data_IF_793804319803
#
_entry.id   IF_793804319803
#
_cell.length_a   1.000
_cell.length_b   1.000
_cell.length_c   1.000
_cell.angle_alpha   90.00
_cell.angle_beta   90.00
_cell.angle_gamma   90.00
#
_symmetry.space_group_name_H-M   'P 1'
#
loop_
_entity.id
_entity.type
_entity.pdbx_description
1 polymer ?
#
# COMPACT_ATOMS: atom_id res chain seq x y z
N UNK A 1 -12.93 14.83 14.78
CA UNK A 1 -12.06 15.66 14.40
C UNK A 1 -10.82 15.14 14.10
N UNK A 2 -9.62 15.63 14.63
CA UNK A 2 -8.52 14.65 14.15
C UNK A 2 -8.28 13.85 13.91
N UNK A 3 -9.40 12.43 13.87
CA UNK A 3 -9.54 10.91 13.18
C UNK A 3 -9.80 11.39 11.59
N UNK A 4 -10.28 12.07 11.36
CA UNK A 4 -10.97 12.86 9.79
C UNK A 4 -9.74 13.31 9.62
N UNK A 5 -9.41 14.21 9.70
CA UNK A 5 -8.05 14.84 9.21
C UNK A 5 -6.68 14.17 9.25
N UNK A 6 -6.42 13.47 10.14
CA UNK A 6 -5.51 12.06 9.62
C UNK A 6 -5.69 11.20 8.19
N UNK A 7 -7.04 10.48 8.37
CA UNK A 7 -7.46 9.51 7.41
C UNK A 7 -7.22 10.39 6.28
N UNK A 8 -7.76 11.87 6.04
CA UNK A 8 -7.49 12.57 4.51
C UNK A 8 -6.05 13.31 4.38
N UNK A 9 -4.80 13.29 5.37
CA UNK A 9 -3.85 13.58 5.12
C UNK A 9 -3.24 12.05 4.70
N UNK A 10 -3.54 11.04 5.16
CA UNK A 10 -2.94 9.10 4.78
C UNK A 10 -3.32 9.31 3.20
N UNK A 11 -4.63 9.59 3.17
CA UNK A 11 -4.99 9.42 1.50
C UNK A 11 -4.25 10.19 0.71
N UNK A 12 -4.38 11.10 0.74
CA UNK A 12 -3.50 12.37 0.11
C UNK A 12 -1.70 11.61 0.16
N UNK A 13 -1.28 11.53 1.10
CA UNK A 13 0.04 10.83 1.26
C UNK A 13 0.27 9.46 0.04
N UNK A 14 -0.58 8.56 0.27
CA UNK A 14 -0.60 7.71 -0.49
C UNK A 14 -1.37 8.07 -1.89
N UNK A 15 -1.98 8.84 -2.48
CA UNK A 15 -2.61 9.28 -3.76
C UNK A 15 -0.83 9.89 -4.29
N UNK A 16 -0.14 10.56 -3.40
CA UNK A 16 1.02 11.07 -3.87
C UNK A 16 2.84 10.15 -3.94
N UNK A 17 2.00 9.15 -3.25
CA UNK A 17 2.89 7.88 -3.77
C UNK A 17 2.35 6.93 -4.93
N UNK A 18 1.09 6.95 -5.57
CA UNK A 18 0.97 6.10 -6.59
C UNK A 18 1.20 7.45 -7.50
N UNK A 19 1.16 8.23 -7.36
CA UNK A 19 1.33 9.37 -8.21
C UNK A 19 3.19 9.21 -8.93
N UNK A 20 3.95 9.05 -8.07
CA UNK A 20 5.25 9.28 -8.00
C UNK A 20 5.86 7.89 -8.49
N UNK A 21 4.91 6.64 -8.35
CA UNK A 21 4.92 5.57 -9.27
C UNK A 21 4.80 5.20 -10.85
N UNK A 22 3.86 6.07 -10.85
CA UNK A 22 3.21 6.37 -12.16
C UNK A 22 4.41 6.53 -12.97
N UNK A 23 5.39 7.09 -12.89
CA UNK A 23 6.64 8.00 -13.57
C UNK A 23 7.37 6.66 -13.86
N UNK A 24 7.51 5.58 -13.11
CA UNK A 24 8.11 4.56 -13.19
C UNK A 24 7.95 3.57 -12.87
N UNK A 25 6.74 3.08 -14.09
CA UNK A 25 6.22 2.04 -13.22
C UNK A 25 6.77 0.47 -13.43
N UNK A 26 8.18 0.12 -13.80
CA UNK A 26 9.03 -0.54 -13.98
C UNK A 26 9.19 -1.23 -12.59
N UNK A 27 9.47 -0.04 -11.75
CA UNK A 27 9.99 -0.34 -10.27
C UNK A 27 8.93 -0.79 -9.16
N UNK A 28 7.83 -0.67 -9.81
CA UNK A 28 6.32 -1.60 -9.31
C UNK A 28 5.89 -3.01 -10.22
N UNK A 29 6.68 -3.31 -10.69
CA UNK A 29 6.20 -4.44 -11.88
C UNK A 29 5.84 -5.25 -10.64
N UNK A 30 6.10 -5.18 -9.47
CA UNK A 30 5.26 -6.77 -8.76
C UNK A 30 3.94 -6.34 -8.05
N UNK A 31 3.72 -5.01 -8.36
CA UNK A 31 1.79 -5.01 -7.67
C UNK A 31 0.94 -5.13 -9.25
N UNK A 32 1.95 -5.35 -9.80
CA UNK A 32 0.69 -5.83 -11.20
C UNK A 32 0.16 -7.63 -10.94
N UNK A 33 -1.24 -7.34 -11.81
CA UNK A 33 -1.30 -8.97 -12.10
C UNK A 33 -0.55 -10.33 -12.83
N UNK A 34 -0.52 -11.27 -12.64
CA UNK A 34 0.48 -12.18 -12.76
C UNK A 34 1.11 -12.38 -14.19
N UNK A 35 0.01 -12.31 -15.21
CA UNK A 35 0.09 -12.64 -16.32
C UNK A 35 1.02 -11.23 -17.40
N UNK A 36 0.44 -9.79 -16.35
CA UNK A 36 1.65 -8.41 -16.75
C UNK A 36 2.59 -9.19 -16.57
N UNK A 37 3.07 -9.43 -15.31
CA UNK A 37 4.37 -9.50 -14.70
C UNK A 37 5.16 -10.92 -15.16
N UNK A 38 4.79 -11.41 -16.01
CA UNK A 38 5.55 -12.49 -16.96
C UNK A 38 5.63 -12.24 -18.08
N UNK A 39 4.59 -11.32 -19.17
CA UNK A 39 4.75 -10.24 -20.65
C UNK A 39 5.93 -9.62 -20.19
N UNK A 40 5.89 -8.56 -19.39
CA UNK A 40 7.08 -7.68 -19.11
C UNK A 40 8.44 -8.13 -18.89
N UNK A 41 8.54 -9.20 -18.24
CA UNK A 41 9.98 -10.27 -17.84
C UNK A 41 10.28 -10.68 -19.23
N UNK A 42 9.49 -10.90 -20.29
CA UNK A 42 9.81 -11.59 -21.49
C UNK A 42 10.27 -10.71 -22.47
N UNK A 43 10.11 -9.33 -22.04
CA UNK A 43 10.35 -8.06 -23.30
C UNK A 43 11.72 -8.14 -23.11
N UNK A 44 12.67 -7.97 -24.25
CA UNK A 44 14.03 -7.71 -23.70
C UNK A 44 14.15 -6.58 -22.95
N UNK A 45 13.54 -5.32 -23.76
CA UNK A 45 13.54 -4.12 -23.15
C UNK A 45 13.51 -3.69 -21.66
N UNK A 46 13.06 -4.62 -20.87
CA UNK A 46 12.81 -4.83 -19.39
C UNK A 46 13.71 -5.58 -18.77
N UNK A 47 14.54 -6.56 -19.05
CA UNK A 47 15.44 -7.26 -18.70
C UNK A 47 16.18 -6.88 -17.72
N UNK A 48 17.18 -5.90 -17.95
CA UNK A 48 17.76 -5.32 -17.32
C UNK A 48 17.18 -4.08 -15.97
N UNK A 49 15.99 -3.63 -16.46
CA UNK A 49 15.22 -2.65 -15.24
C UNK A 49 14.51 -3.17 -14.39
N UNK A 50 14.27 -4.67 -13.98
CA UNK A 50 13.21 -5.64 -13.34
C UNK A 50 14.19 -5.51 -11.87
N UNK A 51 13.30 -4.91 -10.62
CA UNK A 51 13.54 -5.00 -9.87
C UNK A 51 14.00 -6.32 -8.85
N UNK A 52 15.00 -6.83 -8.25
CA UNK A 52 15.39 -7.74 -7.59
C UNK A 52 14.37 -7.77 -6.32
N UNK A 53 13.47 -9.00 -6.35
CA UNK A 53 12.59 -9.32 -5.60
C UNK A 53 12.98 -9.08 -3.59
N UNK A 54 14.17 -9.93 -3.79
CA UNK A 54 14.62 -9.59 -2.66
C UNK A 54 14.72 -7.55 -1.67
N UNK A 55 14.91 -6.61 -2.41
CA UNK A 55 15.01 -5.85 -2.00
C UNK A 55 13.77 -4.94 -1.79
N UNK A 56 12.84 -5.34 -2.95
CA UNK A 56 11.44 -5.36 -2.68
C UNK A 56 10.86 -5.49 -1.34
N UNK A 57 11.57 -7.13 -0.95
CA UNK A 57 10.73 -7.41 0.56
C UNK A 57 11.59 -6.63 1.55
N UNK A 58 13.05 -6.38 1.69
CA UNK A 58 13.29 -5.85 2.51
C UNK A 58 12.94 -4.00 2.65
N UNK A 59 12.97 -3.43 1.59
CA UNK A 59 12.29 -1.77 1.68
C UNK A 59 10.54 -2.28 2.40
N UNK A 60 9.73 -3.05 1.94
CA UNK A 60 8.44 -3.06 2.37
C UNK A 60 8.98 -3.64 3.99
N UNK A 61 9.49 -4.37 4.50
CA UNK A 61 9.59 -4.59 6.05
C UNK A 61 10.22 -3.18 6.67
N UNK A 62 11.66 -2.58 5.91
CA UNK A 62 11.65 -0.90 6.36
C UNK A 62 10.50 -0.13 6.72
N UNK A 63 9.74 0.08 5.28
CA UNK A 63 8.61 0.83 5.75
C UNK A 63 7.46 0.57 6.71
N UNK A 64 6.89 -0.73 6.69
CA UNK A 64 6.77 -1.10 7.87
C UNK A 64 6.76 -0.76 9.30
N UNK A 65 8.01 -1.07 9.78
CA UNK A 65 8.73 -0.94 10.81
C UNK A 65 8.55 0.90 11.23
N UNK A 66 8.75 1.59 9.61
CA UNK A 66 9.16 3.22 10.12
C UNK A 66 7.47 3.58 10.59
N UNK A 67 6.58 3.03 9.64
CA UNK A 67 4.94 3.10 9.70
C UNK A 67 4.82 2.67 11.53
N UNK A 68 5.06 1.57 11.88
CA UNK A 68 4.82 1.21 13.35
C UNK A 68 5.15 2.14 14.04
N UNK A 69 6.39 2.60 14.14
CA UNK A 69 6.97 4.26 14.88
C UNK A 69 5.94 5.17 15.00
N UNK A 70 6.17 5.69 13.49
CA UNK A 70 5.12 6.89 13.37
C UNK A 70 3.91 6.96 13.77
N UNK A 71 3.13 6.02 13.44
CA UNK A 71 1.84 5.56 14.08
C UNK A 71 1.79 5.43 15.84
N UNK A 72 2.60 4.71 16.05
CA UNK A 72 2.62 4.84 17.34
C UNK A 72 2.66 6.20 18.17
N UNK A 73 3.72 6.66 18.21
CA UNK A 73 3.90 8.20 18.33
C UNK A 73 2.74 9.00 18.08
N UNK A 74 2.02 9.37 16.58
CA UNK A 74 0.77 10.03 16.48
C UNK A 74 0.02 9.41 17.66
N UNK A 75 -0.21 8.30 17.38
CA UNK A 75 -1.51 7.80 18.96
C UNK A 75 -1.15 7.66 20.02
N UNK A 76 -0.01 8.02 20.25
CA UNK A 76 0.42 8.49 21.60
C UNK A 76 0.72 9.62 22.40
N UNK A 77 0.93 10.35 21.63
CA UNK A 77 1.74 12.47 21.50
C UNK A 77 0.45 13.11 21.36
N UNK A 78 -0.05 12.75 19.78
CA UNK A 78 -1.32 13.45 19.51
C UNK A 78 -2.32 13.30 19.73
N UNK A 79 -2.82 11.83 20.00
CA UNK A 79 -4.04 11.60 20.24
C UNK A 79 -4.19 11.22 21.71
N UNK A 80 -3.09 11.10 22.44
CA UNK A 80 -3.34 10.80 23.50
C UNK A 80 -4.07 9.56 24.21
N UNK A 81 -3.76 8.18 23.20
CA UNK A 81 -3.92 7.11 23.40
C UNK A 81 -2.83 6.58 24.52
N UNK A 82 -3.44 5.61 25.55
CA UNK A 82 -2.37 4.72 26.44
C UNK A 82 -2.66 3.26 26.91
N UNK A 83 -3.58 2.92 25.85
CA UNK A 83 -4.15 1.56 26.64
C UNK A 83 -4.11 0.74 25.08
N UNK A 84 -3.53 -0.74 24.67
CA UNK A 84 -4.03 -1.20 23.90
C UNK A 84 -4.82 -1.30 22.67
N UNK A 85 -6.41 -1.23 23.56
CA UNK A 85 -7.34 -1.16 23.00
C UNK A 85 -7.62 0.05 22.07
N UNK A 86 -7.11 0.96 22.56
CA UNK A 86 -7.15 3.07 22.16
C UNK A 86 -6.13 2.12 20.89
N UNK A 87 -5.34 2.11 20.98
CA UNK A 87 -4.05 2.11 19.74
C UNK A 87 -4.07 0.91 18.93
N UNK A 88 -4.65 0.03 19.16
CA UNK A 88 -5.01 -0.76 18.07
C UNK A 88 -6.19 -0.85 17.49
N UNK A 89 -7.26 -0.75 18.10
CA UNK A 89 -8.51 -0.25 17.34
C UNK A 89 -8.58 0.88 16.54
N UNK A 90 -7.91 2.14 16.97
CA UNK A 90 -7.89 3.73 16.21
C UNK A 90 -6.89 3.10 15.15
N UNK A 91 -5.37 2.45 15.03
CA UNK A 91 -4.44 2.31 14.01
C UNK A 91 -5.49 1.36 13.01
N UNK A 92 -6.08 0.08 13.60
CA UNK A 92 -6.63 -0.75 12.34
C UNK A 92 -8.06 -0.30 11.65
N UNK A 93 -8.54 0.82 12.59
CA UNK A 93 -9.67 1.47 11.83
C UNK A 93 -9.27 2.60 11.06
N UNK A 94 -7.87 3.36 11.54
CA UNK A 94 -7.81 4.47 10.25
C UNK A 94 -6.76 3.65 9.16
N UNK A 95 -6.19 2.44 9.41
CA UNK A 95 -5.76 1.35 8.17
C UNK A 95 -6.59 1.20 7.10
N UNK A 96 -7.92 0.42 7.40
CA UNK A 96 -9.32 0.45 6.69
C UNK A 96 -9.49 1.09 6.33
N UNK A 97 -9.95 2.68 6.56
CA UNK A 97 -10.25 3.60 5.72
C UNK A 97 -8.56 3.89 4.71
N UNK A 98 -7.83 4.08 4.89
CA UNK A 98 -6.48 4.34 3.96
C UNK A 98 -6.75 2.84 2.97
N UNK A 99 -6.57 1.88 3.50
CA UNK A 99 -6.56 0.54 2.88
C UNK A 99 -7.99 0.42 1.74
N UNK A 100 -8.67 0.68 1.86
CA UNK A 100 -10.06 0.88 1.59
C UNK A 100 -10.23 2.04 -0.24
N UNK A 101 -9.59 3.09 0.85
CA UNK A 101 -9.72 3.93 -0.29
C UNK A 101 -8.15 3.93 -1.57
N UNK A 102 -7.02 3.12 -1.36
CA UNK A 102 -6.40 2.77 -2.01
C UNK A 102 -6.89 1.54 -3.32
N UNK A 103 -7.44 0.60 -2.59
CA UNK A 103 -8.07 -0.44 -3.15
C UNK A 103 -9.12 0.11 -4.29
N UNK A 104 -10.14 1.33 -3.96
CA UNK A 104 -11.52 1.25 -4.81
C UNK A 104 -11.02 2.56 -5.73
N UNK A 105 -10.62 3.68 -5.00
CA UNK A 105 -9.80 4.99 -5.73
C UNK A 105 -8.31 4.96 -6.53
N UNK A 106 -7.48 4.85 -5.93
CA UNK A 106 -6.01 4.33 -6.68
C UNK A 106 -5.96 3.35 -7.71
N UNK A 107 -6.33 2.12 -7.13
CA UNK A 107 -6.28 0.75 -7.81
C UNK A 107 -7.44 0.52 -8.81
N UNK A 108 -8.72 0.50 -8.55
CA UNK A 108 -9.60 0.44 -9.21
C UNK A 108 -9.95 1.39 -10.38
N UNK A 109 -10.13 2.63 -10.11
CA UNK A 109 -10.98 3.78 -10.30
C UNK A 109 -9.59 4.50 -11.33
N UNK A 110 -8.24 4.20 -10.90
CA UNK A 110 -6.98 4.78 -11.54
C UNK A 110 -6.17 4.45 -12.37
N UNK A 111 -5.43 3.65 -11.91
CA UNK A 111 -3.97 2.62 -11.76
C UNK A 111 -5.17 1.62 -12.63
N UNK A 112 -6.11 0.69 -13.25
CA UNK A 112 -6.59 0.16 -13.64
C UNK A 112 -7.13 1.06 -15.29
N UNK A 113 -7.47 1.99 -15.04
CA UNK A 113 -7.54 2.75 -16.28
C UNK A 113 -6.92 4.10 -16.51
N UNK A 114 -5.77 4.16 -16.38
CA UNK A 114 -4.63 5.26 -16.62
C UNK A 114 -3.32 4.54 -17.63
N UNK A 115 -3.31 4.96 -18.98
CA UNK A 115 -2.53 4.54 -19.29
C UNK A 115 -1.22 4.85 -19.10
N UNK A 116 -0.73 5.63 -18.06
CA UNK A 116 0.87 5.82 -17.18
C UNK A 116 1.46 4.41 -16.92
N UNK A 117 0.59 3.93 -16.79
CA UNK A 117 0.61 2.42 -16.18
C UNK A 117 0.20 1.38 -16.70
N UNK A 118 0.09 1.14 -18.26
CA UNK A 118 0.19 0.04 -19.13
C UNK A 118 1.81 0.66 -19.53
N UNK A 119 2.18 -1.14 -19.73
CA UNK A 119 3.67 -1.21 -20.18
C UNK A 119 4.20 -0.88 -21.60
N UNK A 120 4.46 -0.21 -22.58
CA UNK A 120 4.58 -0.73 -23.70
C UNK A 120 4.99 -1.92 -24.42
N UNK A 121 4.24 -2.99 -25.24
CA UNK A 121 4.62 -4.16 -25.71
C UNK A 121 3.41 -5.11 -24.66
N UNK A 122 2.51 -4.55 -24.14
CA UNK A 122 1.40 -5.05 -23.76
C UNK A 122 -0.05 -4.49 -23.36
N UNK A 123 -0.01 -3.63 -24.73
CA UNK A 123 -1.29 -2.92 -24.90
C UNK A 123 -2.24 -3.63 -24.88
N UNK A 124 -2.66 -5.06 -25.90
CA UNK A 124 -3.17 -5.72 -26.09
C UNK A 124 -3.71 -6.74 -24.70
N UNK A 125 -3.15 -6.40 -23.14
CA UNK A 125 -3.41 -7.22 -22.17
C UNK A 125 -4.64 -6.67 -21.28
N UNK A 126 -5.73 -5.69 -21.79
CA UNK A 126 -6.42 -4.42 -21.17
C UNK A 126 -7.22 -5.43 -20.28
N UNK A 127 -8.16 -6.22 -20.74
CA UNK A 127 -8.64 -7.05 -19.44
C UNK A 127 -7.97 -7.57 -18.25
N UNK A 128 -6.18 -7.57 -18.12
CA UNK A 128 -5.67 -8.16 -17.40
C UNK A 128 -4.97 -7.12 -16.50
N UNK A 129 -5.46 -5.71 -17.05
CA UNK A 129 -5.10 -3.98 -16.28
C UNK A 129 -6.44 -3.68 -15.64
N UNK A 130 -7.95 -4.32 -16.34
CA UNK A 130 -8.55 -4.53 -15.82
C UNK A 130 -9.41 -5.65 -14.43
N UNK A 131 -8.67 -6.13 -13.91
CA UNK A 131 -8.95 -7.54 -12.76
C UNK A 131 -8.60 -6.73 -11.83
N UNK A 132 -10.31 -6.29 -11.45
CA UNK A 132 -9.89 -5.66 -10.23
C UNK A 132 -9.86 -6.39 -8.81
N UNK A 133 -10.65 -8.08 -9.13
CA UNK A 133 -10.31 -8.86 -7.91
C UNK A 133 -8.67 -9.08 -7.79
N UNK A 134 -7.96 -9.08 -8.87
CA UNK A 134 -6.15 -9.21 -8.11
C UNK A 134 -6.47 -7.94 -7.27
N UNK A 135 -6.65 -6.36 -6.99
CA UNK A 135 -6.75 -5.62 -6.31
C UNK A 135 -7.10 -5.52 -5.03
N UNK A 136 -8.82 -6.10 -4.98
CA UNK A 136 -9.57 -6.75 -3.99
C UNK A 136 -8.45 -7.46 -3.19
N UNK A 137 -8.32 -8.85 -3.54
CA UNK A 137 -7.52 -9.42 -3.08
C UNK A 137 -6.13 -9.46 -2.28
N UNK A 138 -5.36 -8.32 -2.68
CA UNK A 138 -4.53 -7.71 -2.46
C UNK A 138 -4.90 -6.74 -0.62
N UNK A 139 -5.89 -6.13 -1.33
CA UNK A 139 -6.96 -5.47 -0.04
C UNK A 139 -6.59 -6.10 1.31
N UNK A 140 -7.63 -7.32 0.78
CA UNK A 140 -7.95 -8.25 2.07
C UNK A 140 -7.17 -8.77 2.58
N UNK A 141 -5.64 -9.28 1.99
CA UNK A 141 -4.37 -9.55 2.42
C UNK A 141 -3.63 -8.56 3.50
N UNK A 142 -3.63 -7.27 2.81
CA UNK A 142 -3.15 -6.18 3.59
C UNK A 142 -4.00 -5.68 4.50
N UNK A 143 -5.03 -6.02 4.93
CA UNK A 143 -6.26 -5.93 6.03
C UNK A 143 -5.41 -6.94 6.86
N UNK A 144 -5.30 -8.56 6.81
CA UNK A 144 -4.78 -9.43 7.81
C UNK A 144 -3.57 -8.75 7.65
N UNK A 145 -2.63 -7.98 7.90
CA UNK A 145 -1.55 -7.84 7.75
C UNK A 145 -1.45 -6.51 8.99
N UNK A 146 -2.81 -5.68 8.62
CA UNK A 146 -2.73 -4.74 9.33
C UNK A 146 -3.23 -5.30 11.03
N UNK A 147 -3.88 -6.23 10.74
CA UNK A 147 -4.25 -6.83 12.72
C UNK A 147 -3.10 -6.91 13.22
N UNK A 148 -1.89 -7.23 12.80
CA UNK A 148 -0.58 -8.02 13.21
C UNK A 148 0.09 -6.39 13.35
N UNK A 149 -0.02 -5.42 12.50
CA UNK A 149 0.53 -4.34 12.65
C UNK A 149 0.53 -3.50 13.70
N UNK A 150 -1.30 -3.39 13.57
CA UNK A 150 -1.61 -2.35 14.66
C UNK A 150 -1.76 -3.31 16.10
N UNK A 151 -1.67 -4.56 16.23
CA UNK A 151 -1.86 -5.28 17.21
C UNK A 151 -0.11 -4.76 17.92
N UNK A 152 0.61 -4.76 16.98
CA UNK A 152 2.40 -4.22 17.36
C UNK A 152 1.91 -2.41 18.03
N UNK A 153 1.26 -1.91 17.40
CA UNK A 153 1.04 -0.55 17.95
C UNK A 153 0.34 -0.10 19.42
N UNK A 154 -0.52 -1.22 19.24
CA UNK A 154 -1.04 -1.23 20.47
C UNK A 154 -0.76 -1.84 21.66
N UNK A 155 0.16 -2.40 21.95
CA UNK A 155 1.63 -3.02 22.71
C UNK A 155 2.42 -2.14 22.56
N UNK A 156 3.55 -1.98 21.85
CA UNK A 156 4.15 -0.26 22.17
C UNK A 156 3.40 0.66 22.80
N UNK A 157 2.20 1.21 22.59
CA UNK A 157 1.26 2.05 23.16
C UNK A 157 1.33 2.01 24.93
N UNK A 158 0.92 0.84 24.93
CA UNK A 158 0.91 0.23 26.47
C UNK A 158 1.36 0.16 27.42
N UNK A 159 2.70 -0.25 26.72
CA UNK A 159 4.41 -0.83 27.00
C UNK A 159 5.20 -0.10 27.14
N UNK A 160 5.43 0.29 25.93
CA UNK A 160 6.90 1.13 25.69
C UNK A 160 6.66 2.76 25.98
N UNK A 161 5.22 3.14 25.39
CA UNK A 161 5.41 5.29 25.65
C UNK A 161 3.80 5.19 26.46
#
# INVERSE_FOLDING_TARGET
MIFVIEAIVLCILFTLMVFTMAKDPIKTLYNYPPKIQERVKSLPQYQNQIPTQKNKVIAKLGASVLFIIILSLILRYINGYATFIEGFGYGFLLWTIVNAYDAIVLDICWFCHDPRFVFPGTEDMVEEYHNYWFHIKGSLIGEGIALVICAVVGLIIQFVL
#
